data_IF_862538851297
#
_entry.id   IF_862538851297
#
_cell.length_a   1.000
_cell.length_b   1.000
_cell.length_c   1.000
_cell.angle_alpha   90.00
_cell.angle_beta   90.00
_cell.angle_gamma   90.00
#
_symmetry.space_group_name_H-M   'P 1'
#
loop_
_entity.id
_entity.type
_entity.pdbx_description
1 polymer ?
#
# COMPACT_ATOMS: atom_id res chain seq x y z
N UNK A 1 8.52 -10.75 5.89
CA UNK A 1 7.37 -10.16 5.85
C UNK A 1 6.16 -11.20 5.29
N UNK A 2 6.73 -12.02 3.93
CA UNK A 2 6.08 -12.49 3.38
C UNK A 2 5.33 -14.12 4.18
N UNK A 3 6.03 -14.32 5.57
CA UNK A 3 5.74 -15.39 6.51
C UNK A 3 4.16 -14.57 7.05
N UNK A 4 4.32 -13.76 7.66
CA UNK A 4 3.05 -12.65 8.05
C UNK A 4 2.01 -12.54 7.13
N UNK A 5 2.28 -12.15 5.69
CA UNK A 5 1.46 -12.41 4.98
C UNK A 5 0.75 -13.40 4.57
N UNK A 6 1.56 -14.68 4.56
CA UNK A 6 0.95 -16.01 4.68
C UNK A 6 -0.11 -15.94 6.22
N UNK A 7 0.25 -15.73 7.00
CA UNK A 7 -0.13 -16.11 8.22
C UNK A 7 -1.70 -15.06 8.36
N UNK A 8 -1.88 -14.29 7.60
CA UNK A 8 -2.92 -13.49 7.42
C UNK A 8 -3.54 -13.86 6.21
N UNK A 9 -3.23 -14.60 5.31
CA UNK A 9 -3.81 -14.92 3.97
C UNK A 9 -3.92 -13.42 3.07
N UNK A 10 -3.03 -13.33 2.77
CA UNK A 10 -2.55 -12.38 1.52
C UNK A 10 -1.58 -12.01 1.08
N UNK A 11 -1.70 -11.28 -0.51
CA UNK A 11 0.05 -11.08 -0.74
C UNK A 11 0.60 -10.17 -0.29
N UNK A 12 1.67 -9.98 -0.37
CA UNK A 12 2.63 -9.03 0.18
C UNK A 12 2.21 -7.74 -0.61
N UNK A 13 1.95 -7.79 -2.30
CA UNK A 13 1.43 -6.58 -2.98
C UNK A 13 -0.80 -6.44 -2.47
N UNK A 14 -1.27 -7.01 -1.62
CA UNK A 14 -2.25 -6.96 -1.58
C UNK A 14 -2.74 -5.18 -0.46
N UNK A 15 -3.61 -4.49 -1.50
CA UNK A 15 -3.57 -3.50 -0.84
C UNK A 15 -4.20 -2.96 0.51
N UNK A 16 -4.75 -4.13 1.26
CA UNK A 16 -4.87 -4.18 2.61
C UNK A 16 -2.94 -3.94 3.24
N UNK A 17 -2.28 -4.56 3.12
CA UNK A 17 -0.87 -4.38 3.07
C UNK A 17 -0.18 -3.01 3.15
N UNK A 18 -0.56 -2.44 2.29
CA UNK A 18 -0.39 -0.49 2.21
C UNK A 18 -1.21 0.01 3.35
N UNK A 19 -2.67 0.24 3.33
CA UNK A 19 -3.42 0.63 4.31
C UNK A 19 -2.76 0.05 6.00
N UNK A 20 -2.35 -1.37 6.41
CA UNK A 20 -2.39 -1.40 7.61
C UNK A 20 -0.52 -0.69 7.60
N UNK A 21 0.11 -0.56 6.54
CA UNK A 21 1.39 0.24 6.75
C UNK A 21 1.26 1.50 7.13
N UNK A 22 0.31 2.32 6.41
CA UNK A 22 -0.20 3.45 7.17
C UNK A 22 -0.36 3.67 8.34
N UNK A 23 -1.83 2.54 8.55
CA UNK A 23 -2.08 2.89 10.24
C UNK A 23 -0.93 2.29 11.03
N UNK A 24 -0.11 1.95 10.75
CA UNK A 24 1.49 1.32 11.18
C UNK A 24 2.09 2.97 11.60
N UNK A 25 2.06 3.67 10.74
CA UNK A 25 3.39 4.67 10.02
C UNK A 25 4.61 4.56 9.56
N UNK A 26 4.62 3.12 8.99
CA UNK A 26 5.88 2.72 8.70
C UNK A 26 6.24 3.53 7.43
N UNK A 27 7.59 3.67 7.98
CA UNK A 27 8.63 4.57 7.23
C UNK A 27 9.49 3.86 6.12
N UNK A 28 9.63 2.49 5.59
CA UNK A 28 10.33 1.77 5.00
C UNK A 28 9.18 0.52 4.61
N UNK A 29 9.18 0.37 2.74
CA UNK A 29 8.69 -0.46 2.05
C UNK A 29 10.01 -1.88 2.48
N UNK A 30 8.76 -3.00 2.93
CA UNK A 30 9.22 -4.67 2.62
C UNK A 30 9.85 -4.84 3.87
N UNK A 31 9.53 -4.12 5.06
CA UNK A 31 9.57 -4.48 6.74
C UNK A 31 8.74 -3.79 7.08
N UNK A 32 8.39 -3.99 8.88
CA UNK A 32 8.32 -3.53 10.08
C UNK A 32 9.17 -3.65 10.95
N UNK A 33 9.47 -2.20 11.51
CA UNK A 33 10.61 -2.36 12.76
C UNK A 33 9.23 -2.63 13.87
N UNK A 34 10.01 -3.13 14.98
CA UNK A 34 9.14 -3.42 16.18
C UNK A 34 8.51 -2.08 16.85
N UNK A 35 9.11 -1.16 16.76
CA UNK A 35 8.32 -0.38 17.19
C UNK A 35 7.12 0.36 16.45
N UNK A 36 6.65 0.50 15.23
CA UNK A 36 5.79 0.78 14.34
C UNK A 36 4.71 -0.19 14.78
N UNK A 37 5.11 -1.84 14.67
CA UNK A 37 4.30 -2.95 15.23
C UNK A 37 4.06 -2.82 15.69
N UNK A 38 4.31 -2.52 17.45
CA UNK A 38 3.43 -2.78 18.43
C UNK A 38 3.08 -0.88 18.60
N UNK A 39 3.02 0.04 18.27
CA UNK A 39 2.12 1.44 18.26
C UNK A 39 1.33 1.10 17.73
N UNK A 40 1.27 0.60 15.98
CA UNK A 40 0.16 0.40 14.98
C UNK A 40 -0.36 -0.65 15.63
N UNK A 41 -0.22 -1.91 16.17
CA UNK A 41 -0.83 -3.15 16.81
C UNK A 41 -1.64 -2.61 17.90
N UNK A 42 -1.32 -2.06 18.93
CA UNK A 42 -1.80 -1.73 19.78
C UNK A 42 -2.79 -0.68 19.40
N UNK A 43 -2.66 0.35 18.32
CA UNK A 43 -3.87 1.19 17.73
C UNK A 43 -4.95 0.57 17.27
N UNK A 44 -4.80 -0.46 16.58
CA UNK A 44 -5.33 -1.49 15.96
C UNK A 44 -6.32 -2.26 17.02
N UNK A 45 -5.96 -2.41 18.39
CA UNK A 45 -6.54 -3.51 19.21
C UNK A 45 -5.93 -4.56 18.89
N UNK A 46 -5.30 -5.24 17.99
CA UNK A 46 -4.73 -6.40 17.77
C UNK A 46 -4.04 -7.25 18.13
N UNK A 47 -3.74 -8.39 18.92
CA UNK A 47 -2.81 -8.90 19.86
C UNK A 47 -2.74 -10.51 18.99
N UNK A 48 -3.18 -11.04 17.94
CA UNK A 48 -2.95 -12.09 17.00
C UNK A 48 -3.38 -11.69 15.31
N UNK A 49 -2.54 -12.27 14.45
CA UNK A 49 -3.13 -12.40 13.60
C UNK A 49 -5.21 -12.56 13.23
N UNK A 50 -5.79 -13.21 13.98
CA UNK A 50 -6.84 -13.57 13.50
C UNK A 50 -7.49 -12.13 13.97
N UNK A 51 -7.36 -11.36 15.21
CA UNK A 51 -7.86 -9.93 15.21
C UNK A 51 -7.90 -9.02 14.04
N UNK A 52 -6.65 -9.33 13.40
CA UNK A 52 -6.23 -8.46 12.49
C UNK A 52 -7.02 -8.62 11.05
N UNK A 53 -6.93 -9.99 11.00
CA UNK A 53 -7.80 -10.51 9.94
C UNK A 53 -9.28 -9.96 9.81
N UNK A 54 -9.89 -9.80 11.36
CA UNK A 54 -11.56 -9.34 11.91
C UNK A 54 -11.16 -7.58 11.20
N UNK A 55 -9.97 -7.22 10.94
CA UNK A 55 -10.32 -5.86 10.84
C UNK A 55 -9.73 -5.62 9.42
N UNK A 56 -9.55 -6.19 8.33
CA UNK A 56 -9.58 -6.02 7.04
C UNK A 56 -10.83 -5.63 6.50
N UNK A 57 -12.01 -5.78 6.41
CA UNK A 57 -13.03 -4.85 6.07
C UNK A 57 -12.94 -3.42 6.41
N UNK A 58 -12.72 -2.94 8.06
CA UNK A 58 -12.16 -1.82 8.21
C UNK A 58 -11.19 -1.29 7.60
N UNK A 59 -10.31 -2.20 7.17
CA UNK A 59 -8.77 -1.31 6.52
C UNK A 59 -8.99 -1.11 4.98
N UNK A 60 -10.00 -1.70 4.50
CA UNK A 60 -10.46 -1.35 3.29
C UNK A 60 -11.61 -0.58 2.92
N UNK A 61 -12.08 -0.43 4.06
CA UNK A 61 -13.10 1.06 4.54
C UNK A 61 -12.36 2.31 4.40
N UNK A 62 -11.11 2.43 4.98
CA UNK A 62 -10.92 4.03 4.81
C UNK A 62 -10.44 4.01 3.62
N UNK A 63 -10.27 3.30 2.79
CA UNK A 63 -9.83 3.83 1.18
C UNK A 63 -11.61 4.68 0.41
N UNK A 64 -12.59 4.38 1.26
CA UNK A 64 -13.60 4.70 0.39
C UNK A 64 -13.99 6.62 1.13
N UNK A 65 -13.23 6.33 2.32
CA UNK A 65 -13.05 8.07 2.65
C UNK A 65 -12.27 8.77 2.09
N UNK A 66 -12.82 10.08 1.82
CA UNK A 66 -11.65 10.70 0.69
C UNK A 66 -10.59 11.59 1.20
N UNK A 67 -10.56 11.72 2.58
CA UNK A 67 -9.54 12.30 3.39
C UNK A 67 -8.72 11.62 3.71
N UNK A 68 -9.10 10.46 4.09
CA UNK A 68 -8.61 9.04 4.05
C UNK A 68 -7.67 8.67 3.11
N UNK A 69 -8.30 8.37 1.84
CA UNK A 69 -7.72 7.87 1.03
C UNK A 69 -6.46 9.02 0.19
N UNK A 70 -6.82 10.66 0.52
CA UNK A 70 -5.48 11.28 -0.08
C UNK A 70 -4.58 10.68 0.81
N UNK A 71 -4.39 10.80 2.07
CA UNK A 71 -3.54 10.54 2.98
C UNK A 71 -3.15 8.96 2.77
N UNK A 72 -3.28 8.37 2.56
CA UNK A 72 -2.87 6.93 2.22
C UNK A 72 -2.31 7.14 0.66
N UNK A 73 -3.00 7.75 -0.27
CA UNK A 73 -2.43 7.86 -1.60
C UNK A 73 -1.11 8.64 -1.79
N UNK A 74 -0.94 9.90 -0.93
CA UNK A 74 0.55 10.30 -0.24
C UNK A 74 1.55 9.85 0.12
N UNK A 75 1.02 9.05 1.26
CA UNK A 75 1.70 8.45 1.99
C UNK A 75 2.51 7.17 1.23
N UNK A 76 1.61 6.60 0.52
CA UNK A 76 1.93 5.11 -0.44
C UNK A 76 3.21 5.91 -1.87
N UNK A 77 3.56 7.27 -1.74
CA UNK A 77 4.53 7.67 -2.30
C UNK A 77 5.96 7.57 -2.12
N UNK A 78 5.97 8.31 -0.51
CA UNK A 78 6.77 8.76 0.28
C UNK A 78 7.70 7.03 0.73
N UNK A 79 6.15 5.95 1.02
CA UNK A 79 6.95 4.70 1.20
C UNK A 79 7.45 4.00 -0.16
N UNK A 80 7.00 4.04 -1.36
CA UNK A 80 7.84 3.06 -2.02
C UNK A 80 9.11 4.07 -2.90
N UNK A 81 9.34 5.02 -2.10
CA UNK A 81 10.43 5.76 -2.94
C UNK A 81 11.67 5.64 -1.86
N UNK A 82 12.55 5.32 -2.27
CA UNK A 82 14.00 5.13 -1.87
C UNK A 82 14.33 6.58 -1.36
N UNK A 83 14.73 6.58 0.23
CA UNK A 83 14.87 7.93 0.84
C UNK A 83 16.14 8.99 0.67
N UNK A 84 16.66 8.40 -0.98
CA UNK A 84 17.72 9.23 -1.24
C UNK A 84 17.08 10.10 -2.86
N UNK A 85 16.20 9.81 -3.19
CA UNK A 85 15.40 9.66 -4.68
C UNK A 85 13.96 10.77 -4.42
N UNK A 86 14.25 11.80 -5.41
CA UNK A 86 13.09 12.50 -5.71
C UNK A 86 12.19 11.99 -6.40
N UNK A 87 11.88 10.73 -7.02
CA UNK A 87 11.27 9.87 -7.98
C UNK A 87 10.86 9.07 -7.56
N UNK A 88 9.97 8.18 -8.02
CA UNK A 88 10.04 6.16 -7.99
C UNK A 88 10.08 6.20 -9.28
N UNK A 89 10.46 4.78 -9.37
CA UNK A 89 10.76 4.19 -10.87
C UNK A 89 9.15 3.79 -11.05
N UNK A 90 9.47 3.88 -12.60
CA UNK A 90 8.23 3.99 -13.11
C UNK A 90 7.44 2.37 -13.01
N UNK A 91 8.12 1.02 -12.56
CA UNK A 91 7.49 -0.12 -12.46
C UNK A 91 6.81 0.07 -10.98
N UNK A 92 7.58 0.58 -9.71
CA UNK A 92 6.83 0.71 -8.86
C UNK A 92 5.58 1.70 -8.60
N UNK A 93 6.03 2.32 -9.62
CA UNK A 93 4.91 3.73 -9.30
C UNK A 93 3.28 3.30 -10.32
N UNK A 94 3.77 2.15 -11.17
CA UNK A 94 2.80 1.57 -11.86
C UNK A 94 2.19 0.51 -11.02
N UNK A 95 2.71 -0.23 -9.96
CA UNK A 95 2.33 -1.26 -9.40
C UNK A 95 1.84 -0.67 -8.17
N UNK A 96 1.75 0.38 -8.01
CA UNK A 96 1.24 1.24 -6.41
C UNK A 96 0.04 2.03 -7.43
N UNK A 97 0.14 2.76 -7.94
CA UNK A 97 -1.03 3.28 -8.75
C UNK A 97 -1.87 2.15 -9.22
N UNK A 98 -1.24 0.65 -9.61
CA UNK A 98 -2.65 -0.24 -9.77
C UNK A 98 -3.31 -0.45 -8.42
N UNK A 99 -2.45 -0.25 -7.39
CA UNK A 99 -3.21 -0.75 -6.17
C UNK A 99 -4.45 0.21 -5.72
N UNK A 100 -4.04 1.09 -5.78
CA UNK A 100 -4.65 2.52 -5.32
C UNK A 100 -5.89 2.76 -6.29
N UNK A 101 -5.65 2.89 -7.38
CA UNK A 101 -6.31 3.17 -8.18
C UNK A 101 -7.52 2.16 -9.72
N UNK A 102 -6.26 1.07 -9.32
CA UNK A 102 -7.14 -0.32 -10.45
C UNK A 102 -8.70 -0.96 -10.12
N UNK A 103 -9.01 -0.25 -8.64
CA UNK A 103 -10.48 -0.78 -8.57
C UNK A 103 -11.85 0.64 -8.53
N UNK A 104 -11.09 1.75 -8.35
CA UNK A 104 -11.72 3.18 -8.12
C UNK A 104 -11.77 3.95 -9.42
N UNK A 105 -10.79 3.75 -10.25
CA UNK A 105 -11.06 4.67 -11.49
C UNK A 105 -10.68 4.17 -12.96
N UNK A 106 -12.23 4.46 -13.16
CA UNK A 106 -13.15 3.66 -14.67
C UNK A 106 -11.59 4.00 -15.69
N UNK A 107 -10.85 4.83 -15.51
CA UNK A 107 -9.76 4.93 -16.91
C UNK A 107 -8.50 4.55 -16.33
N UNK A 108 -8.36 3.98 -15.52
CA UNK A 108 -7.42 3.92 -15.04
C UNK A 108 -6.69 2.44 -15.78
N UNK A 109 -7.70 1.25 -16.41
CA UNK A 109 -6.82 0.22 -17.80
C UNK A 109 -6.45 1.06 -18.48
N UNK A 110 -6.85 2.60 -19.62
CA UNK A 110 -6.09 2.60 -20.33
C UNK A 110 -5.11 3.92 -20.16
N UNK A 111 -5.24 4.50 -18.72
CA UNK A 111 -3.80 5.35 -17.99
C UNK A 111 -2.92 4.03 -17.82
N UNK A 112 -2.90 3.03 -17.40
CA UNK A 112 -2.08 1.89 -17.16
C UNK A 112 -1.25 1.45 -18.17
N UNK A 113 -2.31 1.23 -19.93
CA UNK A 113 -1.88 0.87 -21.22
C UNK A 113 -0.70 2.24 -21.51
N UNK A 114 -1.29 3.63 -21.46
CA UNK A 114 -0.66 4.84 -21.77
C UNK A 114 0.75 5.13 -21.10
N UNK A 115 0.82 4.37 -19.42
CA UNK A 115 2.14 3.92 -18.83
C UNK A 115 3.07 3.17 -19.80
N UNK A 116 2.34 2.06 -20.33
CA UNK A 116 3.16 1.05 -20.81
C UNK A 116 3.75 1.35 -21.84
N UNK A 117 3.16 2.16 -23.11
CA UNK A 117 3.56 2.06 -24.21
C UNK A 117 4.38 3.55 -24.36
N UNK A 118 4.70 4.50 -23.12
CA UNK A 118 5.61 5.43 -23.48
C UNK A 118 7.05 4.83 -22.73
N UNK A 119 6.83 4.11 -22.65
CA UNK A 119 8.07 3.00 -22.27
C UNK A 119 8.94 2.50 -23.55
N UNK A 120 8.04 2.36 -24.17
CA UNK A 120 8.61 1.91 -25.19
C UNK A 120 9.16 2.45 -26.22
N UNK A 121 8.71 4.34 -26.43
CA UNK A 121 9.54 5.26 -27.43
C UNK A 121 10.61 5.73 -27.16
N UNK A 122 11.28 5.16 -26.00
CA UNK A 122 13.09 5.15 -26.18
C UNK A 122 13.29 4.53 -26.56
N UNK A 123 13.34 4.60 -27.87
CA UNK A 123 14.40 4.06 -28.75
C UNK A 123 14.89 5.17 -29.69
#
# INVERSE_FOLDING_TARGET
MEKFCEDIGVEPENIIMLVLAWKLEAESMGFFTKEEWLKGMTSLQCDCTEKLQNKFDFLRSQLNDISSFKNIYRYAFDFARDKDQRSLDIDTAKSMLALLLGRTWPLFSVFYQYLEVCMFFYF
#
